data_IF_089508463776
#
_entry.id   IF_089508463776
#
_cell.length_a   1.000
_cell.length_b   1.000
_cell.length_c   1.000
_cell.angle_alpha   90.00
_cell.angle_beta   90.00
_cell.angle_gamma   90.00
#
_symmetry.space_group_name_H-M   'P 1'
#
loop_
_entity.id
_entity.type
_entity.pdbx_description
1 polymer ?
#
# COMPACT_ATOMS: atom_id res chain seq x y z
N UNK A 1 -20.73 -4.39 7.87
CA UNK A 1 -20.05 -3.57 6.50
C UNK A 1 -18.84 -2.55 6.72
N UNK A 2 -17.33 -2.95 6.47
CA UNK A 2 -16.49 -1.74 6.33
C UNK A 2 -16.60 -1.13 5.10
N UNK A 3 -16.35 0.02 5.37
CA UNK A 3 -16.22 1.26 4.34
C UNK A 3 -14.59 2.13 4.35
N UNK A 4 -14.27 1.91 3.28
CA UNK A 4 -12.63 2.51 2.96
C UNK A 4 -12.57 3.83 2.42
N UNK A 5 -11.98 4.64 2.63
CA UNK A 5 -11.64 5.97 1.88
C UNK A 5 -10.30 5.69 0.87
N UNK A 6 -10.23 6.35 0.00
CA UNK A 6 -8.81 6.62 -0.49
C UNK A 6 -8.18 7.97 0.46
N UNK A 7 -6.72 8.01 0.71
CA UNK A 7 -6.28 9.37 1.45
C UNK A 7 -6.30 10.22 0.52
N UNK A 8 -6.72 10.91 0.60
CA UNK A 8 -6.97 12.74 -0.91
C UNK A 8 -5.45 12.79 -1.55
N UNK A 9 -4.23 12.69 -0.57
CA UNK A 9 -3.03 13.29 -0.99
C UNK A 9 -1.54 12.63 -0.82
N UNK A 10 -0.87 12.28 -2.15
CA UNK A 10 0.31 11.78 -1.70
C UNK A 10 1.67 12.41 -1.44
N UNK A 11 1.62 13.64 -0.70
CA UNK A 11 2.20 13.98 0.03
C UNK A 11 2.85 13.47 1.63
N UNK A 12 3.36 12.77 1.91
CA UNK A 12 3.86 12.16 3.70
C UNK A 12 3.69 13.08 5.01
N UNK A 13 3.76 14.61 4.02
CA UNK A 13 3.92 15.94 5.37
C UNK A 13 2.43 15.99 5.66
N UNK A 14 1.25 15.87 4.43
CA UNK A 14 0.24 15.90 4.45
C UNK A 14 -1.06 14.69 5.02
N UNK A 15 -0.54 13.20 4.77
CA UNK A 15 -1.46 11.76 4.61
C UNK A 15 -1.64 12.19 5.92
N UNK A 16 -0.66 12.14 6.77
CA UNK A 16 -1.33 11.51 8.19
C UNK A 16 -2.45 12.44 8.91
N UNK A 17 -2.59 13.95 8.48
CA UNK A 17 -3.79 14.87 8.79
C UNK A 17 -4.73 14.61 8.54
N UNK A 18 -4.36 14.02 6.80
CA UNK A 18 -6.08 13.36 5.91
C UNK A 18 -6.48 12.04 6.39
N UNK A 19 -5.67 11.54 6.63
CA UNK A 19 -5.73 10.16 7.34
C UNK A 19 -6.61 10.10 8.61
N UNK A 20 -6.05 11.11 9.52
CA UNK A 20 -6.77 11.46 10.84
C UNK A 20 -8.15 11.96 10.66
N UNK A 21 -8.26 12.82 9.99
CA UNK A 21 -9.54 13.01 9.20
C UNK A 21 -10.59 12.12 8.98
N UNK A 22 -10.22 11.14 8.26
CA UNK A 22 -10.62 9.80 7.79
C UNK A 22 -11.09 8.69 8.92
N UNK A 23 -10.57 8.84 10.00
CA UNK A 23 -10.86 8.15 11.05
C UNK A 23 -11.76 8.79 11.90
N UNK A 24 -11.56 10.24 11.60
CA UNK A 24 -12.52 11.37 12.96
C UNK A 24 -13.94 11.09 12.36
N UNK A 25 -14.05 10.84 10.80
CA UNK A 25 -15.10 10.81 10.31
C UNK A 25 -15.78 9.48 9.95
N UNK A 26 -15.08 8.58 10.70
CA UNK A 26 -15.60 7.12 11.16
C UNK A 26 -15.50 6.41 10.22
N UNK A 27 -14.82 6.19 8.76
CA UNK A 27 -14.35 5.03 8.07
C UNK A 27 -13.13 3.89 9.11
N UNK A 28 -13.71 3.00 8.30
CA UNK A 28 -13.08 1.54 8.75
C UNK A 28 -11.14 1.72 8.14
N UNK A 29 -11.60 1.83 6.97
CA UNK A 29 -9.71 1.89 6.32
C UNK A 29 -9.55 3.07 5.41
N UNK A 30 -8.22 3.48 5.19
CA UNK A 30 -7.55 4.77 4.68
C UNK A 30 -6.88 3.92 3.68
N UNK A 31 -6.79 3.93 1.91
CA UNK A 31 -5.99 3.56 1.36
C UNK A 31 -5.32 4.34 0.26
N UNK A 32 -3.68 3.82 0.41
CA UNK A 32 -3.17 4.87 -0.99
C UNK A 32 -3.19 3.92 -2.19
N UNK A 33 -2.69 4.21 -3.47
CA UNK A 33 -2.98 3.57 -5.05
C UNK A 33 -1.26 4.19 -5.74
N UNK A 34 -0.97 3.02 -6.25
CA UNK A 34 0.26 3.25 -6.88
C UNK A 34 0.29 3.77 -8.01
N UNK A 35 0.22 4.83 -8.03
CA UNK A 35 0.09 5.92 -9.75
C UNK A 35 1.51 6.27 -10.19
N UNK A 36 1.72 7.48 -9.79
CA UNK A 36 3.25 8.36 -9.88
C UNK A 36 3.89 8.27 -8.69
N UNK A 37 3.20 8.16 -7.53
CA UNK A 37 4.45 8.28 -6.52
C UNK A 37 4.12 6.81 -5.37
N UNK A 38 5.07 6.52 -4.32
CA UNK A 38 5.05 5.12 -3.87
C UNK A 38 4.00 5.45 -3.18
N UNK A 39 3.39 4.18 -2.88
CA UNK A 39 2.05 4.23 -2.01
C UNK A 39 1.91 3.62 -0.71
N UNK A 40 3.45 3.55 -0.17
CA UNK A 40 3.91 3.04 1.29
C UNK A 40 4.08 4.68 1.87
N UNK A 41 4.98 5.40 1.60
CA UNK A 41 5.93 6.78 2.36
C UNK A 41 4.29 7.59 2.73
N UNK A 42 3.09 7.88 2.00
CA UNK A 42 1.81 8.39 2.96
C UNK A 42 1.30 7.58 4.34
N UNK A 43 1.65 6.22 4.07
CA UNK A 43 0.95 5.46 5.00
C UNK A 43 1.88 5.41 6.70
N UNK A 44 3.04 6.17 6.36
CA UNK A 44 4.08 5.98 7.63
C UNK A 44 3.90 7.27 8.14
N UNK A 45 3.23 8.37 8.15
CA UNK A 45 2.75 9.56 8.75
C UNK A 45 1.33 9.02 8.77
N UNK A 46 0.47 8.61 8.17
CA UNK A 46 -0.64 8.15 8.74
C UNK A 46 -0.65 7.17 9.78
N UNK A 47 0.06 5.87 9.47
CA UNK A 47 0.27 5.30 11.06
C UNK A 47 0.51 5.87 12.37
N UNK A 48 1.48 6.71 12.10
CA UNK A 48 1.89 7.71 13.02
C UNK A 48 0.51 8.87 13.90
N UNK A 49 -0.31 9.52 12.83
CA UNK A 49 -1.26 10.58 13.12
C UNK A 49 -2.79 9.49 13.91
N UNK A 50 -3.02 8.18 13.41
CA UNK A 50 -4.05 7.64 13.69
C UNK A 50 -3.80 6.60 14.61
N UNK A 51 -5.17 5.86 14.96
CA UNK A 51 -4.88 5.10 16.55
C UNK A 51 -5.84 3.45 16.18
N UNK A 52 -6.87 3.89 14.66
CA UNK A 52 -8.01 2.56 14.89
C UNK A 52 -8.03 2.25 13.58
N UNK A 53 -8.07 3.17 12.58
CA UNK A 53 -8.36 2.93 11.38
C UNK A 53 -7.36 2.16 10.68
N UNK A 54 -7.78 1.31 9.53
CA UNK A 54 -6.91 -0.04 9.09
C UNK A 54 -6.06 0.73 8.00
N UNK A 55 -4.77 0.86 7.75
CA UNK A 55 -3.83 1.39 6.34
C UNK A 55 -3.91 0.56 5.30
N UNK A 56 -3.63 0.76 4.25
CA UNK A 56 -4.12 -0.39 2.85
C UNK A 56 -3.72 0.17 1.69
N UNK A 57 -2.21 -0.59 1.34
CA UNK A 57 -2.26 -0.36 0.25
C UNK A 57 -2.90 -0.94 -1.00
N UNK A 58 -4.01 -0.29 -1.64
CA UNK A 58 -4.53 -0.46 -2.70
C UNK A 58 -4.60 -0.04 -4.39
N UNK A 59 -3.43 -0.42 -5.07
CA UNK A 59 -2.49 -1.39 -4.80
C UNK A 59 -1.50 -0.95 -4.78
N UNK A 60 -0.42 -2.26 -3.94
CA UNK A 60 1.21 -1.64 -4.74
C UNK A 60 1.67 -2.84 -5.41
N UNK A 61 2.45 -2.37 -6.16
CA UNK A 61 2.68 -3.36 -7.32
C UNK A 61 3.89 -3.97 -7.61
N UNK A 62 3.30 -5.65 -7.74
CA UNK A 62 4.03 -6.55 -7.10
C UNK A 62 5.37 -6.67 -7.61
N UNK A 63 5.02 -6.68 -8.98
CA UNK A 63 5.87 -6.99 -9.84
C UNK A 63 7.18 -6.19 -10.48
N UNK A 64 6.85 -4.78 -9.89
CA UNK A 64 8.35 -3.74 -9.63
C UNK A 64 8.49 -3.52 -8.30
N UNK A 65 8.50 -5.01 -7.74
CA UNK A 65 9.34 -5.48 -6.12
C UNK A 65 9.90 -6.73 -6.50
N UNK A 66 10.88 -6.40 -5.20
CA UNK A 66 11.36 -8.25 -5.14
C UNK A 66 10.72 -8.62 -3.43
N UNK A 67 10.36 -9.79 -3.51
CA UNK A 67 9.62 -10.13 -2.15
C UNK A 67 10.18 -9.89 -1.16
N UNK A 68 11.14 -9.95 -0.61
CA UNK A 68 11.70 -9.78 0.77
C UNK A 68 12.08 -8.39 0.85
N UNK A 69 11.85 -7.34 -0.18
CA UNK A 69 11.41 -5.69 0.08
C UNK A 69 10.38 -5.55 0.58
N UNK A 70 9.27 -6.40 0.34
CA UNK A 70 8.18 -6.08 0.48
C UNK A 70 7.81 -6.48 1.46
N UNK A 71 8.37 -7.73 1.89
CA UNK A 71 8.41 -8.33 3.54
C UNK A 71 8.99 -7.67 4.71
N UNK A 72 9.51 -6.95 4.65
CA UNK A 72 10.41 -6.00 5.68
C UNK A 72 9.57 -4.66 5.53
N UNK A 73 9.27 -4.11 4.42
CA UNK A 73 8.60 -3.08 4.61
C UNK A 73 7.70 -2.97 5.10
N UNK A 74 6.40 -4.56 4.76
CA UNK A 74 5.27 -4.76 5.08
C UNK A 74 5.52 -5.11 6.93
N UNK A 75 6.44 -5.36 7.68
CA UNK A 75 6.49 -5.90 8.84
C UNK A 75 6.60 -4.43 9.51
N UNK A 76 7.72 -3.51 8.80
CA UNK A 76 7.81 -2.49 9.31
C UNK A 76 6.89 -1.33 9.71
N UNK A 77 5.67 -1.50 8.82
CA UNK A 77 4.38 -0.89 8.80
C UNK A 77 3.51 -1.00 9.51
N UNK A 78 3.72 -3.13 9.35
CA UNK A 78 2.80 -3.36 10.48
C UNK A 78 3.17 -3.08 12.40
N UNK A 79 4.06 -3.05 12.22
CA UNK A 79 5.10 -2.92 13.72
C UNK A 79 4.72 -1.45 13.97
N UNK A 80 4.81 -0.28 12.72
CA UNK A 80 4.77 1.22 13.26
C UNK A 80 3.28 1.30 13.63
N UNK A 81 2.04 0.68 12.62
CA UNK A 81 0.24 1.26 12.84
C UNK A 81 0.03 0.04 13.99
N UNK A 82 1.02 -0.75 15.05
CA UNK A 82 0.37 -1.45 15.89
C UNK A 82 -0.68 -2.55 15.17
N UNK A 83 -0.03 -3.40 13.95
CA UNK A 83 -1.38 -4.38 13.04
C UNK A 83 -2.34 -3.84 12.31
N UNK A 84 -2.30 -2.58 12.35
CA UNK A 84 -3.49 -2.00 11.44
C UNK A 84 -3.46 -1.91 10.03
N UNK A 85 -1.88 -2.37 9.29
CA UNK A 85 -1.59 -2.47 8.39
C UNK A 85 -2.01 -3.38 7.30
N UNK A 86 -2.39 -3.14 6.19
CA UNK A 86 -3.21 -4.55 5.48
C UNK A 86 -2.13 -4.06 3.83
N UNK A 87 -1.06 -5.09 3.52
CA UNK A 87 -0.63 -5.30 2.18
C UNK A 87 -1.17 -5.44 0.68
N UNK A 88 -2.11 -4.47 0.41
CA UNK A 88 -2.67 -4.89 -0.66
C UNK A 88 -1.76 -5.27 -2.22
N UNK A 89 -1.68 -6.10 -3.19
CA UNK A 89 -0.74 -6.28 -4.21
C UNK A 89 -1.44 -6.50 -5.12
N UNK A 90 -0.81 -5.74 -6.19
CA UNK A 90 -1.54 -6.53 -7.80
C UNK A 90 -0.47 -6.67 -8.80
N UNK A 91 -0.83 -7.15 -9.57
CA UNK A 91 0.25 -7.29 -10.64
C UNK A 91 0.57 -6.23 -11.76
N UNK A 92 -0.52 -5.63 -11.72
CA UNK A 92 -0.29 -4.49 -13.12
C UNK A 92 -0.54 -5.30 -14.05
N UNK A 93 -0.41 -4.65 -15.14
CA UNK A 93 -0.64 -4.29 -16.66
C UNK A 93 0.89 -4.95 -17.58
N UNK A 94 1.11 -5.80 -18.37
CA UNK A 94 2.33 -5.85 -18.96
C UNK A 94 2.78 -4.86 -19.25
N UNK A 95 2.50 -3.71 -20.22
CA UNK A 95 3.05 -2.42 -20.71
C UNK A 95 3.46 -1.31 -18.69
N UNK A 96 3.14 -1.09 -17.89
CA UNK A 96 3.34 -0.58 -16.82
C UNK A 96 4.50 -1.43 -16.25
N UNK A 97 4.81 -3.00 -16.26
CA UNK A 97 5.41 -3.45 -15.88
C UNK A 97 6.63 -3.13 -16.83
N UNK A 98 6.43 -3.30 -17.70
CA UNK A 98 7.96 -3.40 -18.81
C UNK A 98 8.60 -1.87 -19.55
N UNK A 99 7.34 -1.02 -19.18
CA UNK A 99 8.10 -0.08 -20.14
C UNK A 99 8.35 1.03 -18.90
N UNK A 100 7.11 1.03 -17.83
CA UNK A 100 7.33 1.96 -16.74
C UNK A 100 8.57 1.92 -15.89
N UNK A 101 8.32 0.27 -15.09
CA UNK A 101 9.20 0.06 -14.09
C UNK A 101 10.43 -0.90 -14.94
N UNK A 102 10.89 -1.30 -15.87
CA UNK A 102 11.59 -1.84 -16.55
C UNK A 102 11.99 -3.29 -16.30
N UNK A 103 10.96 -3.98 -15.51
CA UNK A 103 10.97 -5.37 -14.99
C UNK A 103 10.43 -6.65 -16.50
N UNK A 104 11.03 -7.91 -16.29
CA UNK A 104 10.13 -8.84 -17.31
C UNK A 104 8.72 -8.98 -16.81
N UNK A 105 7.77 -9.21 -17.85
CA UNK A 105 6.62 -9.93 -17.59
C UNK A 105 6.37 -11.55 -17.79
N UNK A 106 5.83 -12.20 -16.95
CA UNK A 106 5.45 -13.13 -16.91
C UNK A 106 3.91 -13.50 -16.44
N UNK A 107 3.50 -14.80 -17.01
CA UNK A 107 2.15 -15.37 -16.41
C UNK A 107 2.10 -14.70 -15.13
N UNK A 108 0.45 -13.66 -14.56
CA UNK A 108 0.75 -12.55 -13.71
C UNK A 108 0.07 -13.90 -12.45
N UNK A 109 -0.48 -14.37 -12.48
CA UNK A 109 -0.95 -15.53 -11.37
C UNK A 109 -0.28 -16.27 -11.11
N UNK A 110 0.52 -16.90 -11.82
CA UNK A 110 1.73 -18.03 -11.03
C UNK A 110 2.74 -16.92 -10.46
N UNK A 111 3.17 -16.22 -11.38
CA UNK A 111 4.37 -15.40 -10.74
C UNK A 111 3.72 -14.65 -9.28
N UNK A 112 2.58 -14.06 -8.87
CA UNK A 112 1.66 -13.74 -7.96
C UNK A 112 1.77 -14.16 -6.74
N UNK A 113 1.27 -15.98 -6.97
CA UNK A 113 1.80 -16.90 -6.48
C UNK A 113 2.73 -17.31 -5.89
N UNK A 114 3.95 -17.14 -6.62
CA UNK A 114 5.20 -17.32 -6.07
C UNK A 114 5.55 -16.52 -5.06
N UNK A 115 5.43 -15.01 -5.66
CA UNK A 115 5.80 -13.90 -4.57
C UNK A 115 5.02 -13.87 -3.46
N UNK A 116 3.58 -14.53 -3.30
CA UNK A 116 3.10 -14.53 -1.75
C UNK A 116 3.48 -14.94 -0.79
N UNK A 117 4.17 -16.81 -1.52
CA UNK A 117 4.43 -17.70 -0.66
C UNK A 117 6.26 -17.47 -0.91
N UNK A 118 6.68 -16.47 -1.48
CA UNK A 118 7.93 -16.46 -0.93
C UNK A 118 8.30 -15.82 0.30
#
# INVERSE_FOLDING_TARGET
MKIDAGIATNDPRESGKATKALEEAGYDGAFTAETAHDPFLPLVTAALETEKIELVTAIAVAFARNPMILANLGHDLQKLSKGRFILGLGSQIRPHITKRFSMSWSSPAARMKEMIEA
#
